data_IF_510265150010
#
_entry.id   IF_510265150010
#
_cell.length_a   1.000
_cell.length_b   1.000
_cell.length_c   1.000
_cell.angle_alpha   90.00
_cell.angle_beta   90.00
_cell.angle_gamma   90.00
#
_symmetry.space_group_name_H-M   'P 1'
#
loop_
_entity.id
_entity.type
_entity.pdbx_description
1 polymer ?
#
# COMPACT_ATOMS: atom_id res chain seq x y z
N UNK A 1 -4.39 43.14 5.82
CA UNK A 1 -6.09 43.04 6.25
C UNK A 1 -6.85 41.65 5.73
N UNK A 2 -7.22 41.18 6.39
CA UNK A 2 -8.03 40.01 5.78
C UNK A 2 -9.09 39.84 4.92
N UNK A 3 -9.24 39.22 3.96
CA UNK A 3 -10.34 38.80 3.96
C UNK A 3 -10.20 37.40 2.99
N UNK A 4 -10.93 36.39 3.58
CA UNK A 4 -12.25 36.35 3.96
C UNK A 4 -12.82 36.07 3.15
N UNK A 5 -12.90 34.78 2.40
CA UNK A 5 -13.68 34.20 1.42
C UNK A 5 -13.96 32.64 1.99
N UNK A 6 -15.21 31.95 2.73
CA UNK A 6 -15.94 31.18 2.67
C UNK A 6 -16.83 31.58 2.01
N UNK A 7 -17.13 30.42 0.74
CA UNK A 7 -18.56 30.01 0.37
C UNK A 7 -19.14 28.80 0.32
N UNK A 8 -20.49 29.35 0.73
CA UNK A 8 -22.02 29.30 1.67
C UNK A 8 -22.16 27.47 1.26
N UNK A 9 -22.77 27.09 1.69
CA UNK A 9 -23.44 25.74 2.38
C UNK A 9 -24.37 25.57 1.54
N UNK A 10 -24.67 24.52 0.01
CA UNK A 10 -25.64 24.30 -0.76
C UNK A 10 -26.13 23.15 -0.63
N UNK A 11 -27.08 22.23 -0.48
CA UNK A 11 -27.93 21.32 -0.65
C UNK A 11 -27.28 20.19 -1.03
N UNK A 12 -27.65 18.96 -0.49
CA UNK A 12 -28.18 17.47 -0.32
C UNK A 12 -28.43 16.90 -2.23
N UNK A 13 -27.77 15.23 -2.48
CA UNK A 13 -27.74 14.91 -3.21
C UNK A 13 -26.83 14.08 -4.70
N UNK A 14 -26.42 13.08 -4.65
CA UNK A 14 -25.79 11.79 -4.38
C UNK A 14 -23.99 12.35 -3.73
N UNK A 15 -23.57 12.08 -2.76
CA UNK A 15 -22.41 12.69 -2.43
C UNK A 15 -21.26 12.66 -3.06
N UNK A 16 -21.22 13.17 -4.64
CA UNK A 16 -19.79 13.33 -4.77
C UNK A 16 -19.14 14.50 -4.08
N UNK A 17 -18.48 14.54 -3.08
CA UNK A 17 -17.53 15.11 -2.54
C UNK A 17 -16.03 15.62 -3.81
N UNK A 18 -15.93 17.05 -3.81
CA UNK A 18 -14.85 17.70 -4.72
C UNK A 18 -13.87 17.18 -4.15
N UNK A 19 -12.57 17.06 -4.84
CA UNK A 19 -11.00 17.27 -4.19
C UNK A 19 -10.44 18.10 -3.21
N UNK A 20 -11.17 19.34 -3.11
CA UNK A 20 -11.04 19.96 -2.63
C UNK A 20 -11.44 20.76 -1.38
N UNK A 21 -12.73 19.63 -1.20
CA UNK A 21 -13.84 19.22 -0.24
C UNK A 21 -12.97 18.33 0.52
N UNK A 22 -12.36 17.30 -0.08
CA UNK A 22 -11.81 16.41 0.59
C UNK A 22 -10.49 16.79 1.27
N UNK A 23 -9.81 17.79 0.21
CA UNK A 23 -7.91 17.98 0.95
C UNK A 23 -8.58 19.03 2.74
N UNK A 24 -9.91 19.92 2.08
CA UNK A 24 -10.28 20.74 3.25
C UNK A 24 -10.60 20.05 4.42
N UNK A 25 -11.27 18.62 4.29
CA UNK A 25 -11.30 17.87 5.70
C UNK A 25 -10.38 17.12 6.14
N UNK A 26 -9.00 16.90 5.30
CA UNK A 26 -7.59 16.59 6.10
C UNK A 26 -6.58 17.25 6.76
N UNK A 27 -7.19 18.57 5.93
CA UNK A 27 -5.98 19.75 6.77
C UNK A 27 -7.13 20.22 8.11
N UNK A 28 -8.45 20.31 7.97
CA UNK A 28 -9.12 20.51 9.49
C UNK A 28 -9.00 19.33 10.54
N UNK A 29 -9.01 17.97 10.15
CA UNK A 29 -8.11 17.32 10.76
C UNK A 29 -6.95 17.09 11.06
N UNK A 30 -6.25 17.35 10.55
CA UNK A 30 -4.45 17.91 10.73
C UNK A 30 -4.18 19.26 11.31
N UNK A 31 -5.05 19.72 12.32
CA UNK A 31 -4.98 21.55 12.43
C UNK A 31 -4.14 21.73 12.92
N UNK A 32 -3.57 20.47 14.12
CA UNK A 32 -2.14 20.87 14.92
C UNK A 32 -1.08 20.18 14.82
N UNK A 33 -1.37 19.07 14.08
CA UNK A 33 -0.33 18.44 13.26
C UNK A 33 0.22 18.41 11.81
N UNK A 34 1.45 18.22 11.72
CA UNK A 34 2.12 18.39 10.05
C UNK A 34 1.62 17.00 9.76
N UNK A 35 1.29 15.73 10.27
CA UNK A 35 1.24 14.64 9.81
C UNK A 35 -0.39 14.12 10.08
N UNK A 36 -0.84 13.43 9.21
CA UNK A 36 -2.54 12.60 9.33
C UNK A 36 -2.51 11.45 9.54
N UNK A 37 -2.41 10.64 10.66
CA UNK A 37 -2.94 9.10 9.88
C UNK A 37 -4.15 8.65 10.11
N UNK A 38 -4.50 7.65 9.00
CA UNK A 38 -5.42 7.39 8.88
C UNK A 38 -6.49 6.85 9.87
N UNK A 39 -5.65 6.37 11.16
CA UNK A 39 -6.80 6.41 12.50
C UNK A 39 -7.26 7.48 12.97
N UNK A 40 -6.08 8.13 13.11
CA UNK A 40 -6.45 9.69 13.75
C UNK A 40 -7.68 10.45 12.62
N UNK A 41 -7.79 10.56 11.30
CA UNK A 41 -8.82 11.24 10.61
C UNK A 41 -9.95 10.18 11.21
N UNK A 42 -10.02 8.93 11.13
CA UNK A 42 -11.34 8.60 10.91
C UNK A 42 -11.83 8.70 12.59
N UNK A 43 -10.82 8.70 13.95
CA UNK A 43 -11.29 9.44 15.12
C UNK A 43 -11.95 10.58 15.24
N UNK A 44 -11.33 11.38 14.55
CA UNK A 44 -10.96 12.84 14.17
C UNK A 44 -12.69 13.09 13.79
N UNK A 45 -12.83 12.70 12.24
CA UNK A 45 -13.37 13.21 11.33
C UNK A 45 -15.19 13.24 12.07
N UNK A 46 -16.05 14.45 11.44
CA UNK A 46 -17.19 14.60 11.69
C UNK A 46 -17.78 13.86 10.69
N UNK A 47 -19.24 13.71 11.26
CA UNK A 47 -19.73 12.48 10.29
C UNK A 47 -20.06 13.28 9.00
N UNK A 48 -20.29 14.25 8.87
CA UNK A 48 -20.09 15.23 7.31
C UNK A 48 -19.39 15.27 6.92
N UNK A 49 -17.91 14.73 7.14
CA UNK A 49 -16.83 14.74 6.60
C UNK A 49 -16.56 13.31 5.51
N UNK A 50 -15.72 13.52 4.25
CA UNK A 50 -15.64 12.10 3.64
C UNK A 50 -14.97 11.02 4.68
N UNK A 51 -15.65 9.73 4.34
CA UNK A 51 -14.84 8.97 4.59
C UNK A 51 -13.62 8.35 4.40
N UNK A 52 -12.98 7.90 5.14
CA UNK A 52 -11.23 7.40 4.98
C UNK A 52 -11.39 6.60 3.02
N UNK A 53 -11.98 5.47 3.30
CA UNK A 53 -11.91 4.71 1.91
C UNK A 53 -12.46 5.83 0.76
N UNK A 54 -13.32 6.72 1.14
CA UNK A 54 -13.97 7.24 -0.13
C UNK A 54 -12.75 8.50 -0.69
N UNK A 55 -11.78 8.95 0.62
CA UNK A 55 -10.62 9.72 -0.16
C UNK A 55 -9.52 8.70 -0.89
N UNK A 56 -9.32 7.25 -0.49
CA UNK A 56 -8.70 7.01 -1.44
C UNK A 56 -8.94 6.05 -2.35
N UNK A 57 -10.27 6.36 -2.50
CA UNK A 57 -11.12 5.69 -3.83
C UNK A 57 -10.84 6.83 -4.78
N UNK A 58 -10.86 7.84 -4.55
CA UNK A 58 -10.45 9.16 -5.25
C UNK A 58 -9.42 9.38 -5.78
N UNK A 59 -8.52 9.42 -4.45
CA UNK A 59 -6.52 9.81 -4.56
C UNK A 59 -6.13 8.88 -5.34
N UNK A 60 -6.56 7.42 -5.40
CA UNK A 60 -5.95 6.17 -5.23
C UNK A 60 -5.28 5.51 -4.06
N UNK A 61 -4.86 6.42 -2.91
CA UNK A 61 -4.07 6.32 -1.55
C UNK A 61 -4.49 7.18 -0.75
N UNK A 62 -4.28 6.97 0.21
CA UNK A 62 -4.53 7.53 1.83
C UNK A 62 -2.67 8.54 1.85
N UNK A 63 -2.23 8.14 1.00
CA UNK A 63 -0.71 9.17 0.86
C UNK A 63 -1.07 9.65 0.07
N UNK A 64 -1.61 9.65 -1.08
CA UNK A 64 -1.87 10.25 -2.21
C UNK A 64 -2.72 11.87 -1.82
N UNK A 65 -3.79 10.96 -0.95
CA UNK A 65 -4.42 12.36 -0.33
C UNK A 65 -3.88 13.50 0.33
N UNK A 66 -3.38 13.28 1.34
CA UNK A 66 -1.96 13.45 2.16
C UNK A 66 -1.30 14.47 1.33
N UNK A 67 -0.69 13.88 0.59
CA UNK A 67 0.13 14.60 -0.53
C UNK A 67 -0.38 16.11 -1.16
N UNK A 68 -1.89 15.32 -1.73
CA UNK A 68 -2.52 16.58 -2.46
C UNK A 68 -2.84 17.58 -1.41
N UNK A 69 -3.19 17.17 -0.20
CA UNK A 69 -3.36 18.19 1.22
C UNK A 69 -1.95 18.77 1.63
N UNK A 70 -0.72 18.79 1.11
CA UNK A 70 0.40 19.46 1.34
C UNK A 70 0.64 18.73 3.10
N UNK A 71 -0.01 18.12 3.36
CA UNK A 71 0.28 17.60 4.76
C UNK A 71 1.56 16.33 4.59
N UNK A 72 2.56 16.57 5.80
CA UNK A 72 3.12 15.48 5.84
C UNK A 72 2.87 13.68 5.96
N UNK A 73 3.19 13.41 4.91
CA UNK A 73 2.37 12.10 4.89
C UNK A 73 3.54 11.61 5.77
N UNK A 74 2.43 10.92 7.25
CA UNK A 74 2.86 10.11 8.19
C UNK A 74 3.48 8.83 7.19
N UNK A 75 4.96 8.93 7.10
CA UNK A 75 5.84 7.65 6.43
C UNK A 75 5.43 6.62 6.92
N UNK A 76 4.26 6.19 6.28
CA UNK A 76 4.27 4.41 6.29
C UNK A 76 5.53 4.29 5.90
N UNK A 77 6.82 4.04 5.66
CA UNK A 77 7.52 3.74 5.27
C UNK A 77 7.25 3.09 3.97
N UNK A 78 7.67 3.18 3.02
CA UNK A 78 7.48 2.54 1.56
C UNK A 78 7.24 1.00 1.46
N UNK A 79 8.17 0.31 2.67
CA UNK A 79 7.98 -0.92 2.95
C UNK A 79 6.68 -1.32 3.51
N UNK A 80 5.77 -0.35 4.12
CA UNK A 80 4.17 -0.73 4.69
C UNK A 80 3.47 -0.64 3.80
N UNK A 81 3.67 -0.30 3.39
CA UNK A 81 2.50 -0.73 2.18
C UNK A 81 2.96 -2.35 1.50
N UNK A 82 3.93 -2.85 2.34
CA UNK A 82 4.31 -4.23 2.39
C UNK A 82 4.36 -4.68 3.56
N UNK A 83 4.51 -4.12 4.75
CA UNK A 83 4.80 -5.20 6.38
C UNK A 83 3.91 -5.32 7.13
N UNK A 84 2.31 -5.73 6.94
CA UNK A 84 1.48 -6.66 7.20
C UNK A 84 1.55 -7.61 6.34
N UNK A 85 3.06 -8.31 5.93
CA UNK A 85 3.26 -9.21 5.14
C UNK A 85 4.55 -9.82 5.31
N UNK A 86 4.60 -10.68 5.88
CA UNK A 86 5.42 -11.35 6.48
C UNK A 86 7.07 -11.68 5.45
N UNK A 87 6.96 -10.85 3.88
CA UNK A 87 7.30 -11.33 2.65
C UNK A 87 7.73 -9.98 2.04
N UNK A 88 9.35 -9.48 2.43
CA UNK A 88 9.59 -8.41 1.53
C UNK A 88 10.20 -8.40 0.05
N UNK A 89 10.43 -7.74 -0.37
CA UNK A 89 10.67 -7.91 -1.66
C UNK A 89 12.15 -8.33 -1.80
N UNK A 90 13.10 -7.72 -0.81
CA UNK A 90 14.89 -8.81 -0.81
C UNK A 90 14.27 -9.82 -0.62
N UNK A 91 13.46 -10.52 0.32
CA UNK A 91 13.38 -11.90 1.23
C UNK A 91 12.79 -13.11 -0.57
N UNK A 92 11.68 -12.24 -1.21
CA UNK A 92 11.39 -13.08 -2.57
C UNK A 92 12.56 -13.07 -3.50
N UNK A 93 13.35 -12.11 -3.69
CA UNK A 93 14.17 -12.32 -4.67
C UNK A 93 15.39 -13.23 -3.73
N UNK A 94 15.48 -12.87 -2.82
CA UNK A 94 16.63 -14.01 -1.94
C UNK A 94 16.45 -15.63 -2.01
N UNK A 95 14.68 -15.69 -1.98
CA UNK A 95 13.99 -17.38 -2.17
C UNK A 95 14.08 -17.82 -3.65
N UNK A 96 14.28 -16.59 -4.88
CA UNK A 96 14.06 -17.09 -6.06
C UNK A 96 15.57 -17.38 -6.39
N UNK A 97 16.48 -16.31 -5.84
CA UNK A 97 18.65 -16.90 -6.17
C UNK A 97 18.19 -18.36 -5.29
N UNK A 98 17.90 -18.45 -4.16
CA UNK A 98 17.92 -19.92 -3.80
C UNK A 98 17.61 -21.05 -4.06
N UNK A 99 16.34 -20.47 -4.46
CA UNK A 99 15.80 -22.13 -6.10
C UNK A 99 16.65 -22.02 -7.26
N UNK A 100 17.42 -20.86 -8.00
CA UNK A 100 17.84 -21.17 -9.00
C UNK A 100 19.21 -21.89 -8.68
N UNK A 101 19.84 -21.68 -7.95
CA UNK A 101 21.47 -22.35 -7.24
C UNK A 101 20.66 -23.74 -6.80
N UNK A 102 19.33 -24.03 -6.28
CA UNK A 102 19.46 -25.42 -5.67
C UNK A 102 18.71 -26.58 -6.97
N UNK A 103 18.15 -25.76 -7.83
CA UNK A 103 17.29 -26.60 -8.87
C UNK A 103 17.89 -26.08 -10.41
N UNK A 104 18.51 -25.26 -10.67
CA UNK A 104 18.78 -24.54 -12.32
C UNK A 104 17.41 -24.26 -12.62
N UNK A 105 16.30 -23.98 -12.24
CA UNK A 105 15.23 -23.61 -12.59
C UNK A 105 14.09 -22.95 -11.81
N UNK A 106 13.49 -21.52 -12.45
CA UNK A 106 12.85 -21.03 -11.56
C UNK A 106 10.91 -21.31 -12.33
N UNK A 107 11.01 -21.86 -12.69
CA UNK A 107 9.68 -22.17 -13.36
C UNK A 107 8.56 -22.71 -11.89
N UNK A 108 7.35 -22.13 -11.99
CA UNK A 108 6.53 -21.80 -10.60
C UNK A 108 6.43 -23.18 -10.10
N UNK A 109 6.59 -24.24 -10.84
CA UNK A 109 5.87 -25.59 -10.16
C UNK A 109 7.37 -26.11 -9.72
N UNK A 110 8.82 -25.85 -10.33
CA UNK A 110 9.52 -26.37 -9.66
C UNK A 110 9.70 -25.56 -8.43
N UNK A 111 9.84 -23.75 -8.40
CA UNK A 111 10.00 -23.43 -7.17
C UNK A 111 8.96 -24.31 -5.63
N UNK A 112 7.62 -24.15 -6.07
CA UNK A 112 6.40 -24.75 -5.61
C UNK A 112 6.95 -25.93 -4.50
N UNK A 113 7.60 -27.04 -5.53
CA UNK A 113 8.01 -28.13 -5.35
C UNK A 113 9.23 -28.15 -4.07
N UNK A 114 10.01 -27.02 -4.54
CA UNK A 114 11.42 -26.86 -3.77
C UNK A 114 11.30 -26.34 -2.29
N UNK A 115 10.47 -25.64 -2.48
CA UNK A 115 9.14 -24.78 -1.47
C UNK A 115 8.90 -26.02 -0.45
N UNK A 116 8.27 -26.72 -1.13
CA UNK A 116 7.50 -28.03 -0.20
C UNK A 116 8.56 -29.04 0.07
N UNK A 117 9.72 -29.07 0.12
CA UNK A 117 10.50 -29.77 0.05
C UNK A 117 10.04 -31.04 -0.55
N UNK A 118 9.22 -31.24 -1.47
CA UNK A 118 9.06 -32.17 -2.64
C UNK A 118 10.57 -32.58 -3.63
N UNK A 119 11.31 -31.97 -3.32
CA UNK A 119 12.70 -31.92 -4.01
C UNK A 119 13.42 -32.59 -3.07
N UNK A 120 13.49 -32.79 -1.96
CA UNK A 120 14.67 -32.58 -0.98
C UNK A 120 14.88 -32.78 0.29
N UNK A 121 13.23 -33.02 0.48
CA UNK A 121 12.85 -32.98 1.92
C UNK A 121 12.42 -32.01 2.75
N UNK A 122 13.22 -30.95 2.43
CA UNK A 122 13.44 -29.62 3.55
C UNK A 122 11.93 -28.49 3.14
N UNK A 123 11.51 -28.91 3.87
CA UNK A 123 10.21 -27.37 3.86
C UNK A 123 10.78 -25.90 4.12
N UNK A 124 10.29 -25.37 3.36
CA UNK A 124 11.07 -23.84 3.66
C UNK A 124 9.49 -22.81 3.72
N UNK A 125 9.32 -23.30 4.80
CA UNK A 125 8.28 -22.26 5.27
C UNK A 125 8.41 -20.66 5.54
N UNK A 126 9.82 -20.63 5.88
CA UNK A 126 10.58 -19.44 5.64
C UNK A 126 10.59 -18.60 4.05
N UNK A 127 10.21 -19.13 3.15
CA UNK A 127 10.03 -18.86 2.13
C UNK A 127 8.36 -18.15 1.43
N UNK A 128 7.95 -17.49 0.71
CA UNK A 128 7.02 -17.01 0.30
C UNK A 128 6.52 -18.18 -1.12
N UNK A 129 4.92 -18.24 -0.66
CA UNK A 129 4.65 -19.24 -1.86
C UNK A 129 4.43 -18.35 -2.97
N UNK A 130 4.51 -19.26 -4.36
CA UNK A 130 4.59 -18.25 -5.68
C UNK A 130 2.91 -17.35 -5.54
N UNK A 131 1.98 -17.93 -5.67
CA UNK A 131 1.27 -16.54 -5.71
C UNK A 131 1.23 -15.67 -4.89
N UNK A 132 2.25 -15.48 -3.39
CA UNK A 132 2.45 -13.90 -2.91
C UNK A 132 3.13 -13.30 -3.74
N UNK A 133 4.47 -14.01 -4.35
CA UNK A 133 5.59 -13.63 -4.94
C UNK A 133 4.82 -12.81 -6.34
N UNK A 134 4.06 -13.68 -7.21
CA UNK A 134 3.22 -12.73 -8.36
C UNK A 134 1.95 -11.78 -7.43
N UNK A 135 1.74 -11.60 -6.79
CA UNK A 135 0.64 -10.80 -6.17
C UNK A 135 1.49 -9.32 -5.44
N UNK A 136 2.91 -9.88 -5.17
CA UNK A 136 3.60 -8.59 -4.69
C UNK A 136 4.70 -8.14 -5.53
N UNK A 137 5.05 -9.00 -6.68
CA UNK A 137 6.25 -8.51 -7.78
C UNK A 137 5.38 -8.02 -8.95
N UNK A 138 4.01 -7.63 -8.95
CA UNK A 138 3.01 -7.76 -9.97
C UNK A 138 3.38 -8.91 -11.10
N UNK A 139 4.09 -9.30 -11.56
CA UNK A 139 4.40 -11.26 -12.39
C UNK A 139 5.46 -11.72 -11.99
N UNK A 140 5.28 -12.84 -12.17
CA UNK A 140 6.67 -14.31 -11.97
C UNK A 140 7.77 -13.69 -13.21
N UNK A 141 7.32 -13.46 -14.09
CA UNK A 141 8.55 -13.03 -15.03
C UNK A 141 9.64 -11.86 -14.45
N UNK A 142 8.77 -10.70 -14.02
CA UNK A 142 8.92 -9.69 -13.70
C UNK A 142 10.26 -10.30 -12.57
N UNK A 143 9.60 -10.88 -11.46
CA UNK A 143 10.31 -11.01 -10.48
C UNK A 143 11.81 -12.22 -10.61
N UNK A 144 11.61 -13.22 -11.51
CA UNK A 144 12.86 -13.86 -11.71
C UNK A 144 13.39 -13.37 -12.82
N UNK A 145 13.60 -12.43 -13.42
CA UNK A 145 14.36 -11.53 -14.07
C UNK A 145 15.08 -10.55 -13.19
N UNK A 146 14.42 -10.04 -11.72
CA UNK A 146 15.01 -9.67 -11.22
C UNK A 146 16.37 -10.81 -10.20
N UNK A 147 16.03 -11.65 -10.12
CA UNK A 147 16.49 -12.49 -8.87
C UNK A 147 18.20 -12.80 -9.61
N UNK A 148 17.80 -13.24 -10.72
CA UNK A 148 19.06 -13.97 -11.79
C UNK A 148 20.00 -12.83 -12.94
N UNK A 149 19.07 -11.69 -13.57
CA UNK A 149 19.58 -10.54 -13.84
C UNK A 149 20.25 -9.89 -12.68
#
# INVERSE_FOLDING_TARGET
MTTGQRPATARHRPVGYTEQQMIDALLRCAADQDSLSRNDYIRRRHDDEPSAPLLERRFGSWNAALQQAGLGTTEQPLHFQGATTKWTEEMILDALRECWIKTGSLAVLTYEAWRTGSTDGICRSHVPPAATIRFRMGSWSRATRLAVG
#
